data_IF_630201708227
#
_entry.id   IF_630201708227
#
_cell.length_a   1.000
_cell.length_b   1.000
_cell.length_c   1.000
_cell.angle_alpha   90.00
_cell.angle_beta   90.00
_cell.angle_gamma   90.00
#
_symmetry.space_group_name_H-M   'P 1'
#
loop_
_entity.id
_entity.type
_entity.pdbx_description
1 polymer ?
#
# COMPACT_ATOMS: atom_id res chain seq x y z
N UNK A 1 65.18 21.35 -16.74
CA UNK A 1 63.27 21.83 -16.47
C UNK A 1 62.58 21.35 -16.31
N UNK A 2 62.59 21.27 -14.59
CA UNK A 2 61.78 20.53 -13.85
C UNK A 2 60.22 21.27 -13.52
N UNK A 3 58.65 20.50 -14.12
CA UNK A 3 57.44 21.22 -14.32
C UNK A 3 56.80 20.90 -12.88
N UNK A 4 57.04 22.21 -12.28
CA UNK A 4 56.23 22.03 -10.88
C UNK A 4 54.82 21.73 -11.06
N UNK A 5 54.31 20.58 -10.65
CA UNK A 5 53.24 20.54 -10.01
C UNK A 5 52.73 21.42 -8.88
N UNK A 6 52.27 22.36 -9.25
CA UNK A 6 51.10 23.44 -8.01
C UNK A 6 49.81 22.66 -7.96
N UNK A 7 49.85 22.22 -6.86
CA UNK A 7 48.89 21.62 -6.09
C UNK A 7 48.22 22.85 -5.68
N UNK A 8 46.79 22.95 -6.59
CA UNK A 8 45.47 24.53 -6.22
C UNK A 8 45.42 24.02 -4.55
N UNK A 9 45.55 25.08 -3.79
CA UNK A 9 45.17 24.94 -2.92
C UNK A 9 43.72 24.32 -2.46
N UNK A 10 43.51 23.70 -1.97
CA UNK A 10 42.47 22.75 -1.64
C UNK A 10 41.48 24.24 -0.68
N UNK A 11 40.59 24.85 -0.94
CA UNK A 11 39.66 26.02 -0.19
C UNK A 11 38.87 25.06 -0.18
N UNK A 12 38.98 23.96 1.53
CA UNK A 12 37.35 23.84 1.68
C UNK A 12 36.61 25.01 2.30
N UNK A 13 35.61 24.92 1.99
CA UNK A 13 34.14 25.70 1.85
C UNK A 13 33.51 25.75 3.33
N UNK A 14 33.95 25.53 4.12
CA UNK A 14 34.00 24.68 5.54
C UNK A 14 34.49 26.08 6.38
N UNK A 15 33.67 27.04 6.53
CA UNK A 15 34.09 28.04 7.16
C UNK A 15 32.41 27.42 8.42
N UNK A 16 31.49 26.87 7.92
CA UNK A 16 30.00 27.03 8.60
C UNK A 16 30.37 25.73 9.79
N UNK A 17 31.16 24.63 9.20
CA UNK A 17 30.62 23.17 9.79
C UNK A 17 31.91 23.28 11.35
N UNK A 18 32.33 24.03 11.64
CA UNK A 18 33.01 24.24 13.11
C UNK A 18 32.31 24.81 14.39
N UNK A 19 30.84 25.60 13.75
CA UNK A 19 30.39 26.32 14.83
C UNK A 19 29.27 24.93 15.78
N UNK A 20 29.73 25.03 16.69
CA UNK A 20 29.27 24.43 18.33
C UNK A 20 27.50 23.92 17.97
N UNK A 21 26.84 23.06 18.07
CA UNK A 21 25.53 22.78 18.06
C UNK A 21 25.15 23.62 19.26
N UNK A 22 24.47 24.42 19.36
CA UNK A 22 23.45 24.78 20.36
C UNK A 22 22.33 24.08 20.97
N UNK A 23 22.21 24.06 22.19
CA UNK A 23 21.08 23.44 22.71
C UNK A 23 19.52 23.52 22.29
N UNK A 24 19.57 24.57 21.87
CA UNK A 24 18.48 24.83 20.55
C UNK A 24 17.95 24.21 19.34
N UNK A 25 19.28 23.97 18.58
CA UNK A 25 19.92 23.00 17.46
C UNK A 25 19.31 22.00 17.66
N UNK A 26 19.87 21.20 18.71
CA UNK A 26 19.87 19.68 19.40
C UNK A 26 18.29 19.56 19.78
N UNK A 27 17.76 20.20 20.29
CA UNK A 27 16.10 20.16 20.51
C UNK A 27 15.79 20.34 19.05
N UNK A 28 15.40 21.44 18.58
CA UNK A 28 14.92 21.43 17.24
C UNK A 28 14.78 20.32 16.24
N UNK A 29 16.22 19.75 16.30
CA UNK A 29 16.36 18.79 15.42
C UNK A 29 15.74 17.51 15.87
N UNK A 30 16.16 16.73 17.41
CA UNK A 30 14.90 15.68 17.53
C UNK A 30 13.68 15.97 18.09
N UNK A 31 12.59 17.56 18.13
CA UNK A 31 11.40 17.35 17.57
C UNK A 31 11.31 17.19 16.10
N UNK A 32 11.54 18.18 15.12
CA UNK A 32 11.53 17.67 13.81
C UNK A 32 11.84 16.65 13.08
N UNK A 33 13.13 15.85 13.61
CA UNK A 33 13.81 14.49 13.30
C UNK A 33 12.50 13.33 12.24
N UNK A 34 12.40 13.32 11.27
CA UNK A 34 11.31 11.92 10.64
C UNK A 34 10.20 13.26 10.41
N UNK A 35 9.71 14.10 11.04
CA UNK A 35 8.76 15.09 10.53
C UNK A 35 8.87 15.63 9.04
N UNK A 36 10.19 16.58 9.53
CA UNK A 36 10.62 17.36 8.13
C UNK A 36 11.73 17.17 7.54
N UNK A 37 11.65 17.35 6.55
CA UNK A 37 12.55 16.61 5.44
C UNK A 37 14.31 17.37 5.77
N UNK A 38 15.13 16.45 5.44
CA UNK A 38 16.49 16.84 5.67
C UNK A 38 16.57 18.17 5.04
N UNK A 39 16.52 18.34 3.98
CA UNK A 39 16.75 19.79 3.35
C UNK A 39 16.12 20.74 4.17
N UNK A 40 15.07 20.57 4.62
CA UNK A 40 14.31 21.71 5.71
C UNK A 40 14.70 21.71 7.11
N UNK A 41 15.27 20.68 7.51
CA UNK A 41 16.59 20.84 8.42
C UNK A 41 17.81 21.14 8.57
N UNK A 42 18.41 21.31 7.39
CA UNK A 42 19.62 21.97 7.12
C UNK A 42 19.23 23.23 6.44
N UNK A 43 18.26 23.54 5.82
CA UNK A 43 17.83 25.59 6.06
C UNK A 43 17.95 25.94 6.99
N UNK A 44 16.61 25.44 8.06
CA UNK A 44 16.74 26.21 9.63
C UNK A 44 17.65 25.87 10.67
N UNK A 45 18.42 25.01 10.45
CA UNK A 45 19.43 25.08 11.21
C UNK A 45 20.91 25.95 10.96
N UNK A 46 20.67 26.18 9.38
CA UNK A 46 21.91 26.75 8.81
C UNK A 46 23.02 25.91 8.49
N UNK A 47 22.91 24.55 8.69
CA UNK A 47 24.16 23.62 8.47
C UNK A 47 24.14 22.29 7.12
N UNK A 48 25.21 22.04 6.94
CA UNK A 48 24.70 20.74 5.40
C UNK A 48 24.33 20.07 6.05
N UNK A 49 23.87 19.21 5.13
CA UNK A 49 22.43 18.06 4.89
C UNK A 49 23.85 16.89 6.01
N UNK A 50 24.99 17.10 5.72
CA UNK A 50 26.00 15.92 5.98
C UNK A 50 26.17 16.11 7.65
N UNK A 51 26.04 16.97 8.24
CA UNK A 51 26.11 17.72 9.38
C UNK A 51 25.34 17.40 10.14
N UNK A 52 23.98 17.68 9.75
CA UNK A 52 22.52 16.67 9.91
C UNK A 52 22.66 15.61 10.04
N UNK A 53 22.96 15.00 9.13
CA UNK A 53 23.22 13.27 9.26
C UNK A 53 24.11 13.17 10.69
N UNK A 54 25.40 13.58 10.66
CA UNK A 54 26.22 13.24 11.36
C UNK A 54 25.50 13.13 12.71
N UNK A 55 25.32 14.53 13.37
CA UNK A 55 24.27 15.09 14.32
C UNK A 55 23.34 13.88 15.10
N UNK A 56 22.44 13.22 14.16
CA UNK A 56 21.03 12.20 14.52
C UNK A 56 21.31 11.45 14.12
N UNK A 57 22.55 10.59 14.19
CA UNK A 57 23.59 9.70 14.21
C UNK A 57 24.07 9.64 15.60
N UNK A 58 24.57 10.75 15.95
CA UNK A 58 25.04 10.95 17.21
C UNK A 58 23.95 10.98 18.73
N UNK A 59 22.97 11.44 18.32
CA UNK A 59 21.83 11.63 18.84
C UNK A 59 20.97 10.44 19.10
N UNK A 60 21.38 9.49 18.10
CA UNK A 60 20.10 8.25 17.99
C UNK A 60 18.54 8.45 17.53
N UNK A 61 19.16 9.60 16.59
CA UNK A 61 17.29 9.88 15.86
C UNK A 61 17.44 9.86 14.28
N UNK A 62 16.08 9.16 14.04
CA UNK A 62 16.10 9.24 12.76
C UNK A 62 15.41 10.30 11.58
N UNK A 63 16.28 10.89 10.61
CA UNK A 63 15.91 12.03 10.13
C UNK A 63 15.39 11.50 8.57
N UNK A 64 15.02 9.80 8.84
CA UNK A 64 14.30 9.49 7.54
C UNK A 64 12.43 9.84 7.95
N UNK A 65 11.73 11.09 7.15
CA UNK A 65 10.75 11.15 6.89
C UNK A 65 10.05 10.13 6.38
N UNK A 66 8.96 9.84 7.01
CA UNK A 66 8.13 8.75 5.86
C UNK A 66 7.01 9.86 5.42
N UNK A 67 6.91 9.55 3.78
CA UNK A 67 6.20 9.55 3.08
C UNK A 67 5.26 9.34 2.46
N UNK A 68 3.79 9.64 2.66
CA UNK A 68 2.44 8.83 2.28
C UNK A 68 2.61 8.21 0.75
N UNK A 69 2.68 7.70 0.36
CA UNK A 69 2.61 6.99 -0.74
C UNK A 69 1.05 6.00 -1.13
N UNK A 70 0.11 6.09 -0.48
CA UNK A 70 -1.18 5.88 -0.63
C UNK A 70 -1.66 7.16 -1.16
N UNK A 71 -2.84 6.53 -2.02
CA UNK A 71 -3.99 7.19 -2.84
C UNK A 71 -5.38 7.23 -1.93
N UNK A 72 -5.92 8.46 -2.00
CA UNK A 72 -7.69 8.41 -1.62
C UNK A 72 -8.36 7.39 -2.62
N UNK A 73 -9.10 6.89 -2.53
CA UNK A 73 -10.21 6.28 -3.10
C UNK A 73 -11.33 6.33 -2.76
N UNK A 74 -12.18 7.37 -3.61
CA UNK A 74 -13.71 8.02 -3.12
C UNK A 74 -14.65 7.00 -2.81
N UNK A 75 -14.43 6.17 -3.82
CA UNK A 75 -15.76 5.23 -3.80
C UNK A 75 -15.32 3.80 -2.91
N UNK A 76 -14.35 3.99 -1.99
CA UNK A 76 -14.33 3.19 -0.52
C UNK A 76 -13.51 3.81 0.87
N UNK A 77 -13.81 5.06 0.63
CA UNK A 77 -13.03 6.30 1.18
C UNK A 77 -12.41 5.66 2.01
N UNK A 78 -10.98 5.14 1.23
CA UNK A 78 -9.84 4.75 2.02
C UNK A 78 -8.59 4.60 1.51
N UNK A 79 -7.74 4.63 1.92
CA UNK A 79 -6.18 4.88 1.56
C UNK A 79 -6.20 4.01 0.90
N UNK A 80 -5.48 3.76 -0.31
CA UNK A 80 -5.03 2.47 -1.19
C UNK A 80 -3.92 2.86 -1.90
N UNK A 81 -3.34 1.40 -2.11
CA UNK A 81 -1.91 1.35 -2.55
C UNK A 81 -2.08 2.47 -4.42
N UNK A 82 -2.74 1.94 -5.15
CA UNK A 82 -3.16 2.84 -6.06
C UNK A 82 -4.42 2.92 -6.52
N UNK A 83 -4.15 3.40 -7.84
CA UNK A 83 -6.13 3.96 -8.38
C UNK A 83 -5.93 3.56 -9.96
N UNK A 84 -6.70 3.69 -10.81
CA UNK A 84 -6.97 3.47 -12.28
C UNK A 84 -6.89 4.43 -12.81
N UNK A 85 -7.45 4.68 -13.84
CA UNK A 85 -7.46 5.69 -15.12
C UNK A 85 -8.95 6.60 -14.32
N UNK A 86 -9.55 5.31 -14.01
CA UNK A 86 -11.09 6.13 -13.64
C UNK A 86 -11.06 6.72 -12.11
N UNK A 87 -10.07 6.54 -11.46
CA UNK A 87 -9.97 6.88 -9.93
C UNK A 87 -10.48 6.03 -9.15
N UNK A 88 -10.62 4.44 -9.34
CA UNK A 88 -10.74 3.30 -8.68
C UNK A 88 -9.79 2.50 -8.27
N UNK A 89 -10.18 2.04 -6.86
CA UNK A 89 -8.72 1.07 -6.53
C UNK A 89 -8.83 -0.18 -7.00
N UNK A 90 -8.08 -1.36 -7.10
CA UNK A 90 -8.26 -2.69 -7.52
C UNK A 90 -9.43 -3.23 -6.80
N UNK A 91 -9.18 -2.63 -5.30
CA UNK A 91 -10.79 -3.40 -4.70
C UNK A 91 -12.14 -3.49 -4.98
N UNK A 92 -12.30 -1.99 -5.36
CA UNK A 92 -13.44 -1.63 -5.38
C UNK A 92 -13.97 -2.43 -6.85
N UNK A 93 -12.96 -2.25 -7.92
CA UNK A 93 -13.28 -3.14 -8.93
C UNK A 93 -13.22 -4.48 -9.05
N UNK A 94 -12.91 -4.72 -8.23
CA UNK A 94 -13.40 -6.16 -7.75
C UNK A 94 -14.46 -6.49 -7.20
N UNK A 95 -15.05 -5.78 -6.29
CA UNK A 95 -16.65 -5.42 -5.67
C UNK A 95 -17.54 -5.62 -6.85
N UNK A 96 -17.07 -4.72 -7.66
CA UNK A 96 -17.91 -4.42 -9.03
C UNK A 96 -17.98 -5.82 -9.81
N UNK A 97 -16.82 -6.10 -10.27
CA UNK A 97 -17.32 -7.00 -10.96
C UNK A 97 -17.78 -8.57 -10.12
N UNK A 98 -17.87 -8.71 -8.70
CA UNK A 98 -18.50 -10.16 -8.15
C UNK A 98 -19.93 -9.28 -8.12
N UNK A 99 -20.16 -8.29 -7.82
CA UNK A 99 -21.86 -8.29 -7.67
C UNK A 99 -22.20 -7.92 -9.46
N UNK A 100 -21.76 -8.07 -10.47
CA UNK A 100 -21.90 -7.95 -11.81
C UNK A 100 -21.86 -9.46 -11.98
N UNK A 101 -21.13 -10.02 -11.53
CA UNK A 101 -21.29 -11.81 -11.74
C UNK A 101 -22.56 -12.64 -11.00
N UNK A 102 -22.45 -11.57 -9.45
CA UNK A 102 -23.86 -12.14 -9.04
C UNK A 102 -24.87 -12.11 -9.47
N UNK A 103 -24.78 -10.88 -10.11
CA UNK A 103 -25.85 -10.29 -10.69
C UNK A 103 -26.83 -11.43 -11.77
N UNK A 104 -25.85 -11.75 -12.68
CA UNK A 104 -25.78 -12.61 -13.77
C UNK A 104 -25.89 -13.79 -13.46
N UNK A 105 -25.90 -14.20 -12.19
CA UNK A 105 -26.21 -15.83 -11.30
C UNK A 105 -27.43 -15.88 -11.17
N UNK A 106 -27.99 -14.71 -10.46
CA UNK A 106 -29.29 -14.48 -9.95
C UNK A 106 -30.20 -14.51 -11.12
N UNK A 107 -30.12 -14.16 -12.46
CA UNK A 107 -31.16 -13.65 -13.28
C UNK A 107 -30.75 -14.98 -14.16
N UNK A 108 -29.92 -16.02 -14.04
CA UNK A 108 -29.50 -17.38 -14.78
C UNK A 108 -30.47 -18.27 -13.60
N UNK A 109 -30.15 -17.87 -12.35
CA UNK A 109 -31.17 -19.23 -11.28
C UNK A 109 -32.76 -19.07 -11.24
N UNK A 110 -33.16 -17.46 -11.79
CA UNK A 110 -34.70 -17.26 -12.08
C UNK A 110 -35.39 -18.06 -13.14
N UNK A 111 -34.35 -17.91 -14.16
CA UNK A 111 -34.77 -18.49 -15.68
C UNK A 111 -34.40 -19.98 -15.66
N UNK A 112 -33.74 -21.03 -14.48
CA UNK A 112 -33.65 -22.11 -14.48
C UNK A 112 -34.59 -23.41 -13.70
N UNK A 113 -35.06 -24.27 -14.49
CA UNK A 113 -35.78 -25.49 -13.82
C UNK A 113 -35.66 -25.48 -11.84
N UNK A 114 -36.75 -25.73 -11.57
CA UNK A 114 -36.60 -25.99 -9.75
C UNK A 114 -35.72 -26.69 -9.39
N UNK A 115 -35.14 -28.11 -9.66
CA UNK A 115 -33.99 -28.80 -9.37
C UNK A 115 -32.53 -28.40 -9.60
N UNK A 116 -32.39 -27.34 -10.50
CA UNK A 116 -31.27 -26.79 -10.19
C UNK A 116 -31.26 -25.65 -9.90
N UNK A 117 -32.00 -24.62 -9.63
CA UNK A 117 -32.35 -23.37 -8.09
C UNK A 117 -32.41 -24.26 -6.96
N UNK A 118 -32.94 -25.72 -6.70
CA UNK A 118 -32.40 -25.92 -5.46
C UNK A 118 -31.24 -26.89 -5.00
N UNK A 119 -31.16 -27.47 -5.54
CA UNK A 119 -29.04 -27.47 -5.99
C UNK A 119 -28.01 -26.14 -5.41
N UNK A 120 -28.39 -25.25 -5.94
CA UNK A 120 -27.18 -24.09 -6.22
C UNK A 120 -28.30 -23.40 -4.62
N UNK A 121 -29.16 -23.60 -4.18
CA UNK A 121 -29.52 -22.58 -2.93
C UNK A 121 -28.81 -23.49 -2.11
N UNK A 122 -28.65 -25.07 -1.66
CA UNK A 122 -27.74 -25.67 -0.70
C UNK A 122 -26.24 -25.18 -0.67
N UNK A 123 -26.37 -25.32 -1.46
CA UNK A 123 -24.37 -24.60 -1.77
C UNK A 123 -24.30 -23.08 -1.69
N UNK A 124 -25.03 -22.60 -1.33
CA UNK A 124 -24.84 -20.84 -0.64
C UNK A 124 -24.87 -20.29 0.50
N UNK A 125 -25.27 -21.64 1.44
CA UNK A 125 -25.47 -21.85 2.96
C UNK A 125 -24.00 -22.22 3.69
N UNK A 126 -23.17 -22.88 2.96
CA UNK A 126 -21.69 -23.56 3.25
C UNK A 126 -20.52 -22.37 2.95
N UNK A 127 -20.49 -21.17 2.18
CA UNK A 127 -19.71 -20.37 1.59
C UNK A 127 -19.05 -19.49 2.35
N UNK A 128 -19.93 -19.00 3.26
CA UNK A 128 -19.65 -17.75 4.08
C UNK A 128 -18.39 -18.35 4.51
N UNK A 129 -17.39 -17.88 3.45
CA UNK A 129 -15.96 -18.40 4.33
C UNK A 129 -15.25 -17.09 4.91
N UNK A 130 -14.94 -17.35 6.09
CA UNK A 130 -14.68 -16.46 6.77
C UNK A 130 -13.05 -15.42 6.63
N UNK A 131 -13.18 -14.29 6.02
CA UNK A 131 -12.38 -13.64 6.01
C UNK A 131 -11.08 -13.61 6.49
N UNK A 132 -9.85 -14.01 6.61
CA UNK A 132 -8.86 -14.54 7.26
C UNK A 132 -7.96 -13.32 7.73
N UNK A 133 -8.10 -13.13 9.00
CA UNK A 133 -7.54 -11.64 9.70
C UNK A 133 -6.14 -11.89 9.25
N UNK A 134 -5.39 -10.59 8.76
CA UNK A 134 -4.35 -10.28 9.00
C UNK A 134 -3.37 -9.87 10.32
N UNK A 135 -2.99 -10.56 10.74
CA UNK A 135 -1.78 -10.34 12.02
C UNK A 135 -1.11 -9.17 11.61
N UNK A 136 -1.33 -7.83 12.94
CA UNK A 136 -0.92 -6.73 13.06
C UNK A 136 0.66 -7.69 13.52
N UNK A 137 1.98 -6.88 12.63
CA UNK A 137 2.91 -6.67 13.52
C UNK A 137 3.39 -6.26 14.69
N UNK A 138 4.14 -6.71 15.68
CA UNK A 138 4.58 -6.48 16.83
C UNK A 138 4.77 -4.95 17.06
N UNK A 139 4.25 -3.84 17.36
CA UNK A 139 5.06 -2.73 17.86
C UNK A 139 6.49 -2.80 18.43
N UNK A 140 7.18 -2.82 17.60
CA UNK A 140 8.91 -2.71 18.09
C UNK A 140 8.60 -1.03 18.76
N UNK A 141 9.53 -0.45 19.95
CA UNK A 141 10.16 0.59 20.31
C UNK A 141 11.32 0.81 19.14
N UNK A 142 10.77 1.81 18.64
CA UNK A 142 11.61 2.44 17.49
C UNK A 142 10.87 3.77 17.20
N UNK A 143 11.54 4.77 15.94
CA UNK A 143 11.57 5.84 15.77
C UNK A 143 10.07 5.94 15.06
N UNK A 144 9.51 6.94 15.18
CA UNK A 144 8.42 7.47 14.50
C UNK A 144 7.95 6.98 13.07
N UNK A 145 9.64 6.97 11.93
CA UNK A 145 9.43 6.42 10.99
C UNK A 145 9.31 5.12 10.75
N UNK A 146 9.73 4.10 11.67
CA UNK A 146 9.70 3.02 12.05
C UNK A 146 8.61 2.38 12.27
N UNK A 147 7.87 2.97 13.13
CA UNK A 147 5.99 2.91 13.49
C UNK A 147 5.29 2.99 12.06
N UNK A 148 5.62 3.98 11.47
CA UNK A 148 5.09 4.21 9.87
C UNK A 148 5.14 3.04 8.99
N UNK A 149 6.21 2.32 8.89
CA UNK A 149 6.54 1.38 8.08
C UNK A 149 5.98 0.52 8.05
N UNK A 150 6.16 -0.04 9.62
CA UNK A 150 5.64 -1.40 10.01
C UNK A 150 3.99 -1.10 10.04
N UNK A 151 3.75 0.18 9.93
CA UNK A 151 2.18 -0.11 10.21
C UNK A 151 1.75 0.40 8.29
N UNK A 152 2.60 0.71 7.19
CA UNK A 152 2.34 1.01 5.84
C UNK A 152 2.63 -0.71 5.21
N UNK A 153 3.04 -1.41 5.70
CA UNK A 153 3.53 -2.81 5.38
C UNK A 153 2.21 -3.78 5.81
N UNK A 154 1.83 -3.34 7.30
CA UNK A 154 0.20 -3.84 7.65
C UNK A 154 -0.89 -3.84 7.02
N UNK A 155 -0.95 -2.83 6.37
CA UNK A 155 -2.07 -2.07 5.24
C UNK A 155 -1.92 -2.51 4.10
N UNK A 156 -0.47 -2.81 3.98
CA UNK A 156 -0.59 -3.35 2.32
C UNK A 156 -1.16 -4.88 2.63
N UNK A 157 -0.36 -5.75 3.53
CA UNK A 157 -0.83 -6.77 3.50
C UNK A 157 -2.01 -7.43 4.07
N UNK A 158 -3.01 -6.37 4.34
CA UNK A 158 -4.39 -6.50 4.74
C UNK A 158 -5.17 -6.07 3.19
N UNK A 159 -4.52 -5.13 2.64
CA UNK A 159 -5.17 -4.78 1.29
C UNK A 159 -4.89 -5.70 -0.09
N UNK A 160 -3.50 -6.20 -0.05
CA UNK A 160 -3.29 -7.79 -0.70
C UNK A 160 -4.75 -9.08 -0.47
N UNK A 161 -4.34 -9.21 1.18
CA UNK A 161 -5.64 -10.16 1.49
C UNK A 161 -6.94 -10.15 1.29
N UNK A 162 -7.28 -8.86 0.86
CA UNK A 162 -8.79 -8.42 1.00
C UNK A 162 -9.24 -8.46 -0.84
N UNK A 163 -7.94 -8.07 -1.43
CA UNK A 163 -7.60 -8.52 -2.96
C UNK A 163 -7.69 -9.64 -3.54
N UNK A 164 -6.72 -10.64 -2.79
CA UNK A 164 -6.86 -11.76 -2.83
C UNK A 164 -8.28 -12.36 -2.76
N UNK A 165 -8.82 -12.49 -1.37
CA UNK A 165 -10.23 -13.54 -1.16
C UNK A 165 -11.31 -12.78 -2.74
N UNK A 166 -11.82 -11.67 -2.82
CA UNK A 166 -12.19 -11.04 -3.91
C UNK A 166 -12.34 -11.30 -5.18
N UNK A 167 -10.83 -11.96 -5.46
CA UNK A 167 -10.44 -12.38 -6.70
C UNK A 167 -11.02 -14.04 -6.81
N UNK A 168 -11.01 -14.51 -5.05
CA UNK A 168 -11.37 -16.09 -5.24
C UNK A 168 -12.86 -15.77 -5.36
N UNK A 169 -13.83 -15.11 -5.16
CA UNK A 169 -15.16 -15.18 -5.06
C UNK A 169 -15.42 -14.72 -6.44
N UNK A 170 -14.91 -13.94 -7.00
CA UNK A 170 -14.96 -13.78 -8.46
C UNK A 170 -14.73 -14.60 -9.31
N UNK A 171 -13.40 -15.70 -8.86
CA UNK A 171 -13.60 -17.07 -9.58
C UNK A 171 -14.02 -17.92 -9.69
N UNK A 172 -14.78 -18.14 -8.27
CA UNK A 172 -15.68 -18.84 -7.88
C UNK A 172 -17.69 -18.63 -8.85
N UNK A 173 -17.67 -17.56 -8.18
CA UNK A 173 -18.81 -17.02 -9.21
C UNK A 173 -18.99 -17.67 -10.54
N UNK A 174 -17.61 -16.97 -11.06
CA UNK A 174 -17.79 -17.06 -12.76
C UNK A 174 -17.88 -18.52 -12.87
N UNK A 175 -16.92 -19.54 -11.95
CA UNK A 175 -17.03 -21.41 -12.49
C UNK A 175 -18.63 -21.20 -12.32
N UNK A 176 -19.20 -21.21 -10.82
CA UNK A 176 -20.84 -21.13 -10.78
C UNK A 176 -21.47 -20.45 -12.15
N UNK A 177 -21.15 -19.87 -12.65
CA UNK A 177 -22.24 -19.17 -13.58
C UNK A 177 -21.57 -20.22 -15.36
N UNK A 178 -20.53 -20.61 -15.07
CA UNK A 178 -20.73 -21.19 -15.93
C UNK A 178 -21.33 -23.03 -15.96
N UNK A 179 -20.73 -23.51 -14.91
CA UNK A 179 -21.54 -24.51 -14.63
C UNK A 179 -23.61 -24.59 -14.76
N UNK A 180 -24.28 -23.57 -13.65
CA UNK A 180 -25.74 -23.06 -14.03
C UNK A 180 -25.95 -23.24 -16.09
N UNK A 181 -25.15 -22.58 -16.60
CA UNK A 181 -25.56 -22.20 -18.31
C UNK A 181 -25.06 -24.08 -18.72
N UNK A 182 -24.44 -24.76 -18.34
CA UNK A 182 -24.05 -25.60 -18.92
C UNK A 182 -25.59 -26.91 -18.76
N UNK A 183 -25.97 -26.69 -17.06
CA UNK A 183 -27.00 -27.57 -17.39
C UNK A 183 -28.25 -26.97 -17.55
N UNK A 184 -28.22 -25.54 -18.27
CA UNK A 184 -29.33 -25.21 -18.74
C UNK A 184 -29.50 -25.34 -20.01
N UNK A 185 -28.53 -26.18 -20.78
CA UNK A 185 -27.81 -25.93 -22.05
C UNK A 185 -27.40 -24.48 -23.22
N UNK A 186 -27.70 -23.19 -22.14
CA UNK A 186 -27.26 -22.19 -22.62
C UNK A 186 -25.88 -21.53 -23.09
N UNK A 187 -24.58 -22.42 -22.69
CA UNK A 187 -22.97 -22.56 -22.75
C UNK A 187 -23.00 -21.65 -23.80
N UNK A 188 -22.65 -21.44 -24.72
CA UNK A 188 -22.26 -20.58 -25.94
C UNK A 188 -21.17 -21.55 -26.32
N UNK A 189 -20.18 -21.78 -25.43
CA UNK A 189 -19.08 -22.72 -26.20
C UNK A 189 -19.89 -23.95 -26.87
N UNK A 190 -20.36 -24.75 -26.61
CA UNK A 190 -21.12 -26.11 -27.28
C UNK A 190 -21.87 -25.87 -28.34
N UNK A 191 -22.18 -24.93 -29.03
CA UNK A 191 -22.80 -24.67 -30.12
C UNK A 191 -22.01 -24.34 -31.10
N UNK A 192 -20.67 -24.74 -31.14
CA UNK A 192 -19.85 -24.69 -32.22
C UNK A 192 -19.41 -26.41 -32.47
N UNK A 193 -19.63 -27.54 -32.39
CA UNK A 193 -19.19 -28.69 -33.21
C UNK A 193 -20.11 -29.72 -33.98
#
# INVERSE_FOLDING_TARGET
MGKGSGKRPHVSRTGEHHTPWATSDIRYLRENAGHVPIAELARHLKRSQQAIRSRACILGVSIRCYRRTRVWCDQCATWRTALDSDGRCPICRLRDQLQAVEGRISDELQAAPEDVRELYARTESLRASAVKSVPMGEWREGSEYDRMRVQEVYLRNVEEAERATLQRMVDACKTRLKRIREKRGTNPRKKTR
#
